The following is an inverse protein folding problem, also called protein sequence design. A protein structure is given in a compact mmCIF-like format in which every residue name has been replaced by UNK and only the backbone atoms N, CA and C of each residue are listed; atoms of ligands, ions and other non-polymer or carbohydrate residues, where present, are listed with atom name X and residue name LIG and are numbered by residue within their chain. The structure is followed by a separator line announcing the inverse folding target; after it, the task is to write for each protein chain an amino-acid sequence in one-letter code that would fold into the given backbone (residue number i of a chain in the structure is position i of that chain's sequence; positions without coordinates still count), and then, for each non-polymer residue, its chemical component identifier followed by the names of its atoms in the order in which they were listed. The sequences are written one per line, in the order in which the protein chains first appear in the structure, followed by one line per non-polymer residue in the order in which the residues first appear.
data_IF_790045708171
#
_entry.id   IF_790045708171
#
_cell.length_a   1.000
_cell.length_b   1.000
_cell.length_c   1.000
_cell.angle_alpha   90.00
_cell.angle_beta   90.00
_cell.angle_gamma   90.00
#
_symmetry.space_group_name_H-M   'P 1'
#
loop_
_entity.id
_entity.type
_entity.pdbx_description
1 polymer ?
#
# COMPACT_ATOMS: atom_id res chain seq x y z
N UNK A 1 24.56 -11.52 14.04
CA UNK A 1 25.75 -12.16 14.87
C UNK A 1 26.89 -10.65 15.77
N UNK A 2 26.74 -10.19 14.94
CA UNK A 2 27.33 -8.92 16.05
C UNK A 2 26.86 -8.55 17.05
N UNK A 3 25.72 -8.66 17.61
CA UNK A 3 24.58 -8.01 19.00
C UNK A 3 25.04 -9.66 19.93
N UNK A 4 25.20 -10.69 19.37
CA UNK A 4 26.16 -11.61 20.38
C UNK A 4 27.24 -11.37 20.44
N UNK A 5 28.73 -10.76 19.79
CA UNK A 5 29.40 -10.66 20.06
C UNK A 5 29.56 -9.69 20.99
N UNK A 6 29.06 -8.60 20.96
CA UNK A 6 29.12 -7.39 21.34
C UNK A 6 28.26 -7.39 22.95
N UNK A 7 27.67 -8.76 23.31
CA UNK A 7 26.98 -8.82 24.14
C UNK A 7 25.30 -7.49 24.46
N UNK A 8 24.95 -7.27 23.09
CA UNK A 8 24.14 -6.03 23.29
C UNK A 8 22.49 -6.74 22.80
N UNK A 9 21.73 -6.39 23.58
CA UNK A 9 19.90 -6.82 22.79
C UNK A 9 20.21 -6.95 21.32
N UNK A 10 18.93 -7.68 21.04
CA UNK A 10 18.74 -7.51 19.19
C UNK A 10 16.72 -7.54 19.56
N UNK A 11 16.46 -6.14 19.00
CA UNK A 11 14.87 -6.06 18.82
C UNK A 11 15.02 -6.39 17.13
N UNK A 12 13.85 -6.83 16.97
CA UNK A 12 13.63 -6.96 15.45
C UNK A 12 12.06 -6.62 15.73
N UNK A 13 11.77 -5.97 13.76
CA UNK A 13 10.32 -5.96 13.62
C UNK A 13 9.71 -6.39 12.62
N UNK A 14 8.71 -7.23 12.69
CA UNK A 14 7.98 -7.53 10.78
C UNK A 14 7.55 -6.66 10.96
N UNK A 15 7.75 -6.09 9.51
CA UNK A 15 6.87 -5.19 8.48
C UNK A 15 6.11 -5.85 7.44
N UNK A 16 6.19 -7.35 7.34
CA UNK A 16 5.62 -7.87 6.39
C UNK A 16 6.00 -9.03 6.10
N UNK A 17 4.98 -9.74 5.43
CA UNK A 17 5.06 -11.22 5.65
C UNK A 17 6.64 -12.04 5.34
N UNK A 18 7.12 -11.33 4.83
CA UNK A 18 8.61 -11.67 4.23
C UNK A 18 8.73 -13.57 3.07
N UNK A 19 7.28 -13.42 2.41
CA UNK A 19 7.03 -14.40 1.66
C UNK A 19 8.45 -15.24 1.21
N UNK A 20 8.75 -16.19 1.46
CA UNK A 20 9.78 -17.21 1.08
C UNK A 20 9.78 -18.64 -0.06
N UNK A 21 10.41 -18.72 -0.69
CA UNK A 21 10.56 -19.78 -1.78
C UNK A 21 11.85 -20.53 -1.54
N UNK A 22 11.57 -22.04 -1.03
CA UNK A 22 12.12 -22.63 -0.45
C UNK A 22 13.01 -22.65 1.33
N UNK A 23 13.40 -23.68 1.77
CA UNK A 23 14.17 -24.02 2.88
C UNK A 23 15.32 -22.74 3.11
N UNK A 24 15.93 -22.82 2.04
CA UNK A 24 17.38 -21.37 2.62
C UNK A 24 17.15 -19.99 2.80
N UNK A 25 15.74 -19.45 2.04
CA UNK A 25 15.54 -17.75 2.31
C UNK A 25 14.21 -17.94 3.40
N UNK A 26 13.74 -19.50 3.63
CA UNK A 26 13.27 -19.16 5.19
C UNK A 26 14.14 -19.45 6.42
N UNK A 27 15.33 -20.09 6.24
CA UNK A 27 16.40 -19.86 7.05
C UNK A 27 17.03 -18.57 7.37
N UNK A 28 17.46 -17.70 6.14
CA UNK A 28 17.86 -16.83 6.14
C UNK A 28 16.88 -15.64 6.91
N UNK A 29 15.53 -15.27 6.89
CA UNK A 29 14.44 -14.72 7.32
C UNK A 29 14.21 -15.15 8.60
N UNK A 30 14.53 -15.90 8.70
CA UNK A 30 14.39 -16.82 10.46
C UNK A 30 15.32 -15.97 11.52
N UNK A 31 16.31 -15.39 11.11
CA UNK A 31 17.34 -14.20 11.51
C UNK A 31 16.57 -13.15 12.57
N UNK A 32 15.27 -12.81 11.39
CA UNK A 32 14.40 -11.73 12.62
C UNK A 32 13.81 -12.33 13.62
N UNK A 33 13.04 -13.54 13.96
CA UNK A 33 12.62 -14.48 15.11
C UNK A 33 13.63 -15.05 15.95
N UNK A 34 14.94 -14.85 15.89
CA UNK A 34 16.01 -15.14 16.69
C UNK A 34 16.44 -14.08 17.67
N UNK A 35 15.63 -12.88 17.34
CA UNK A 35 16.13 -11.85 18.35
C UNK A 35 15.67 -11.78 20.09
N UNK A 36 16.20 -11.10 20.76
CA UNK A 36 15.45 -11.13 22.06
C UNK A 36 13.83 -10.57 22.35
N UNK A 37 13.67 -9.76 21.35
CA UNK A 37 12.33 -9.16 21.19
C UNK A 37 12.01 -9.10 20.04
N UNK A 38 10.79 -9.50 19.79
CA UNK A 38 10.15 -9.53 18.02
C UNK A 38 8.79 -8.66 17.72
N UNK A 39 8.63 -7.87 17.09
CA UNK A 39 7.80 -6.78 17.26
C UNK A 39 6.71 -7.12 15.95
N UNK A 40 5.89 -7.32 16.21
CA UNK A 40 4.90 -7.65 14.76
C UNK A 40 4.07 -6.44 14.71
N UNK A 41 3.82 -5.92 13.75
CA UNK A 41 2.97 -5.03 13.31
C UNK A 41 1.41 -4.96 13.29
N UNK A 42 1.11 -6.35 13.49
CA UNK A 42 0.20 -6.23 13.23
C UNK A 42 -0.35 -7.81 13.70
N UNK A 43 -1.88 -8.39 14.44
CA UNK A 43 -1.84 -9.51 15.11
C UNK A 43 -2.10 -10.74 13.48
N UNK A 44 -2.35 -10.43 12.37
CA UNK A 44 -2.20 -11.28 11.27
C UNK A 44 -0.48 -11.15 10.80
N UNK A 45 0.22 -10.55 11.07
CA UNK A 45 1.96 -10.74 11.06
C UNK A 45 2.45 -11.62 12.23
N UNK A 46 1.81 -11.52 13.53
CA UNK A 46 1.73 -11.97 14.72
C UNK A 46 1.57 -13.52 14.50
N UNK A 47 0.42 -13.90 13.74
CA UNK A 47 -0.30 -15.40 13.16
C UNK A 47 0.72 -15.75 12.20
N UNK A 48 1.08 -15.08 11.80
CA UNK A 48 2.17 -15.65 10.37
C UNK A 48 3.26 -15.93 11.36
N UNK A 49 3.97 -15.30 12.24
CA UNK A 49 5.05 -15.67 12.40
C UNK A 49 5.52 -16.85 13.23
N UNK A 50 4.26 -17.10 13.83
CA UNK A 50 3.69 -18.47 14.74
C UNK A 50 3.78 -19.46 13.81
N UNK A 51 2.93 -19.26 12.94
CA UNK A 51 2.86 -20.31 11.42
C UNK A 51 4.13 -21.06 10.96
N UNK A 52 4.97 -19.94 10.38
CA UNK A 52 5.75 -20.08 9.44
C UNK A 52 6.98 -20.25 9.99
N UNK A 53 7.29 -20.11 11.45
CA UNK A 53 8.60 -19.94 11.97
C UNK A 53 8.73 -20.67 13.45
N UNK A 54 7.75 -21.39 13.74
CA UNK A 54 7.16 -21.77 14.99
C UNK A 54 9.06 -22.76 15.58
N UNK A 55 9.24 -23.34 14.55
CA UNK A 55 10.83 -23.85 14.60
C UNK A 55 11.83 -23.21 15.25
N UNK A 56 12.32 -21.92 14.89
CA UNK A 56 12.91 -21.09 15.19
C UNK A 56 12.59 -20.43 16.64
N UNK A 57 11.32 -20.35 17.41
CA UNK A 57 10.83 -19.90 18.52
C UNK A 57 11.08 -20.56 19.79
N UNK A 58 11.88 -20.23 20.46
CA UNK A 58 12.12 -20.95 21.91
C UNK A 58 11.38 -19.96 22.98
N UNK A 59 11.03 -20.84 23.87
CA UNK A 59 9.84 -20.30 24.83
C UNK A 59 10.69 -19.24 25.71
N UNK A 60 11.39 -18.79 25.67
CA UNK A 60 12.57 -17.41 26.20
C UNK A 60 11.76 -15.94 25.41
N UNK A 61 11.56 -16.14 24.48
CA UNK A 61 11.32 -15.29 23.38
C UNK A 61 10.42 -14.44 23.61
N UNK A 62 10.14 -12.96 23.70
CA UNK A 62 9.15 -11.56 23.87
C UNK A 62 8.71 -11.56 22.87
N UNK A 63 7.21 -11.78 22.41
CA UNK A 63 7.00 -11.23 21.08
C UNK A 63 5.87 -10.19 21.47
N UNK A 64 5.71 -9.04 21.36
CA UNK A 64 4.74 -7.81 21.20
C UNK A 64 3.86 -7.52 19.85
N UNK A 65 2.80 -7.75 19.95
CA UNK A 65 2.36 -6.87 18.82
C UNK A 65 2.08 -4.70 19.00
N UNK A 66 2.63 -4.39 18.21
CA UNK A 66 2.84 -2.53 18.35
C UNK A 66 2.15 -3.02 17.07
N UNK A 67 0.58 -2.09 17.00
CA UNK A 67 0.03 -1.80 15.89
C UNK A 67 1.02 -0.40 15.48
N UNK A 68 0.84 -0.53 13.98
CA UNK A 68 1.27 0.91 13.41
C UNK A 68 0.48 2.33 13.42
N UNK A 69 1.08 3.15 13.98
CA UNK A 69 0.57 4.84 14.33
C UNK A 69 0.18 5.25 13.19
N UNK A 70 -1.08 6.49 12.99
CA UNK A 70 -0.91 7.31 11.90
C UNK A 70 -0.74 8.60 12.41
N UNK A 71 -0.75 9.77 12.02
CA UNK A 71 -0.75 10.96 12.48
C UNK A 71 -2.22 11.42 12.07
N UNK A 72 -2.99 11.63 12.96
CA UNK A 72 -4.55 11.74 12.90
C UNK A 72 -4.62 13.04 12.41
N UNK A 73 -3.95 14.23 13.22
CA UNK A 73 -3.80 15.67 13.23
C UNK A 73 -3.59 16.11 11.73
N UNK A 74 -2.94 14.97 11.11
CA UNK A 74 -1.85 15.57 9.39
C UNK A 74 -3.21 15.07 9.05
N UNK A 75 -3.96 14.23 8.76
CA UNK A 75 -5.26 13.95 8.04
C UNK A 75 -6.66 14.43 8.44
N UNK A 76 -6.61 15.56 9.36
CA UNK A 76 -7.34 16.74 9.31
C UNK A 76 -8.03 17.26 8.29
N UNK A 77 -9.15 16.83 7.85
CA UNK A 77 -9.51 17.72 6.24
C UNK A 77 -9.87 19.34 6.14
N UNK A 78 -9.83 19.60 7.72
CA UNK A 78 -10.52 20.79 8.59
C UNK A 78 -9.21 21.71 8.12
N UNK A 79 -8.17 20.80 8.24
CA UNK A 79 -6.66 22.22 7.99
C UNK A 79 -6.01 22.22 6.62
N UNK A 80 -7.35 21.69 5.57
CA UNK A 80 -6.72 21.94 3.94
C UNK A 80 -7.43 22.77 3.42
N UNK A 81 -6.95 23.60 2.67
CA UNK A 81 -7.28 25.13 2.05
C UNK A 81 -7.82 24.73 0.80
N UNK A 82 -8.94 25.65 0.40
CA UNK A 82 -9.85 25.47 -0.86
C UNK A 82 -8.45 25.56 -2.12
N UNK A 83 -7.70 26.61 -2.56
CA UNK A 83 -7.05 26.78 -2.79
C UNK A 83 -5.84 25.80 -3.25
N UNK A 84 -5.51 24.83 -2.30
CA UNK A 84 -4.28 23.39 -1.96
C UNK A 84 -4.54 22.47 -3.26
N UNK A 85 -6.25 22.12 -2.79
CA UNK A 85 -7.04 21.23 -3.32
C UNK A 85 -7.46 21.31 -5.41
N UNK A 86 -7.84 22.83 -5.51
CA UNK A 86 -7.89 23.43 -6.98
C UNK A 86 -6.07 23.30 -7.66
N UNK A 87 -5.52 23.33 -6.70
CA UNK A 87 -3.63 23.61 -7.15
C UNK A 87 -3.45 21.69 -7.26
N UNK A 88 -3.62 20.76 -6.87
CA UNK A 88 -3.71 19.33 -6.80
C UNK A 88 -4.00 18.97 -7.78
N UNK A 89 -5.87 19.11 -8.13
CA UNK A 89 -6.27 18.73 -9.52
C UNK A 89 -5.85 19.45 -10.84
N UNK A 90 -5.55 20.44 -10.64
CA UNK A 90 -4.67 21.39 -11.85
C UNK A 90 -3.49 20.49 -11.99
N UNK A 91 -2.47 20.24 -11.18
CA UNK A 91 -1.57 19.42 -11.02
C UNK A 91 -1.92 17.65 -11.93
N UNK A 92 -2.69 17.17 -11.63
CA UNK A 92 -3.31 15.99 -11.63
C UNK A 92 -4.34 16.22 -13.46
N UNK A 93 -4.13 17.28 -13.59
CA UNK A 93 -4.83 17.34 -15.01
C UNK A 93 -6.62 16.86 -15.02
N UNK A 94 -7.03 17.54 -13.55
CA UNK A 94 -8.41 17.51 -13.46
C UNK A 94 -9.15 19.07 -13.31
N UNK A 95 -9.95 19.24 -14.03
CA UNK A 95 -10.87 20.19 -14.57
C UNK A 95 -11.82 20.50 -14.67
N UNK A 96 -12.51 19.19 -14.24
CA UNK A 96 -13.75 19.84 -13.43
C UNK A 96 -14.74 18.90 -12.64
N UNK A 97 -15.60 19.17 -11.86
CA UNK A 97 -16.20 18.76 -10.94
C UNK A 97 -16.74 17.10 -10.74
N UNK A 98 -16.23 15.90 -11.76
CA UNK A 98 -16.54 14.87 -12.00
C UNK A 98 -15.77 14.15 -10.22
N UNK A 99 -16.55 13.00 -10.23
CA UNK A 99 -16.17 11.96 -8.97
C UNK A 99 -14.73 11.64 -9.20
N UNK A 100 -13.73 11.96 -7.96
CA UNK A 100 -12.97 10.96 -8.06
C UNK A 100 -12.81 10.11 -7.31
N UNK A 101 -12.17 8.91 -7.63
CA UNK A 101 -12.02 7.60 -7.47
C UNK A 101 -10.69 7.14 -7.77
N UNK A 102 -9.75 7.19 -6.18
CA UNK A 102 -8.36 7.18 -5.68
C UNK A 102 -7.92 5.93 -5.52
N UNK A 103 -6.67 5.44 -5.84
CA UNK A 103 -6.79 3.96 -5.64
C UNK A 103 -5.15 4.16 -4.93
N UNK A 104 -4.72 4.66 -4.19
CA UNK A 104 -3.15 5.10 -3.28
C UNK A 104 -2.43 3.61 -3.41
N UNK A 105 -1.50 3.77 -3.81
CA UNK A 105 -0.07 2.38 -3.72
C UNK A 105 0.94 2.14 -4.78
N UNK A 106 1.66 1.66 -4.23
CA UNK A 106 3.17 1.40 -5.21
C UNK A 106 2.40 0.47 -6.15
N UNK A 107 3.25 0.80 -7.80
CA UNK A 107 2.61 0.08 -8.84
C UNK A 107 3.56 -1.64 -8.79
N UNK A 108 2.76 -2.77 -7.93
CA UNK A 108 2.67 -4.04 -7.86
C UNK A 108 2.17 -4.52 -8.10
N UNK A 109 2.22 -5.89 -8.70
CA UNK A 109 0.56 -6.47 -9.25
C UNK A 109 -0.17 -6.85 -7.63
N UNK A 110 0.34 -7.34 -7.01
CA UNK A 110 -0.24 -7.58 -5.38
C UNK A 110 -1.40 -6.20 -4.96
N UNK A 111 -0.86 -5.18 -5.06
CA UNK A 111 -1.74 -4.09 -5.14
C UNK A 111 -3.30 -3.61 -5.82
N UNK A 112 -2.81 -4.51 -6.81
CA UNK A 112 -4.47 -4.87 -7.52
C UNK A 112 -4.88 -3.87 -8.75
N UNK A 113 -3.52 -3.04 -9.37
CA UNK A 113 -4.08 -2.27 -9.55
C UNK A 113 -4.99 -2.61 -11.53
N UNK A 114 -4.54 -3.82 -11.55
CA UNK A 114 -5.24 -4.51 -13.15
C UNK A 114 -6.44 -4.52 -12.64
N UNK A 115 -6.93 -5.37 -10.99
CA UNK A 115 -8.24 -5.50 -10.60
C UNK A 115 -8.91 -3.72 -10.61
N UNK A 116 -8.57 -3.16 -10.39
CA UNK A 116 -8.97 -1.80 -10.11
C UNK A 116 -9.46 -0.91 -11.65
N UNK A 117 -8.65 -1.32 -12.56
CA UNK A 117 -9.25 -0.87 -14.19
C UNK A 117 -9.71 -1.80 -14.41
N UNK A 118 -9.92 -2.94 -14.58
CA UNK A 118 -10.84 -3.86 -14.62
C UNK A 118 -12.41 -3.35 -13.86
N UNK A 119 -12.30 -2.87 -13.04
CA UNK A 119 -13.74 -2.63 -12.18
C UNK A 119 -14.09 -1.14 -12.44
N UNK A 120 -13.31 -0.53 -13.28
CA UNK A 120 -13.28 1.05 -13.99
C UNK A 120 -13.80 1.01 -15.21
N UNK A 121 -13.61 0.20 -15.75
CA UNK A 121 -14.24 -0.61 -16.74
C UNK A 121 -15.44 -0.73 -16.71
N UNK A 122 -16.01 -1.46 -15.77
CA UNK A 122 -16.96 -2.10 -15.54
C UNK A 122 -18.28 -0.85 -14.94
N UNK A 123 -17.94 -0.44 -14.25
CA UNK A 123 -18.50 1.03 -13.69
C UNK A 123 -18.77 2.01 -14.98
N UNK A 124 -17.40 2.38 -15.77
CA UNK A 124 -18.35 2.87 -17.55
C UNK A 124 -18.99 2.62 -17.90
N UNK A 125 -19.33 0.79 -18.46
CA UNK A 125 -20.23 0.87 -18.39
C UNK A 125 -21.62 0.87 -17.86
N UNK A 126 -21.67 0.89 -16.93
CA UNK A 126 -22.72 1.36 -16.19
C UNK A 126 -23.39 2.65 -15.92
N UNK A 127 -22.25 3.55 -15.86
CA UNK A 127 -22.82 4.93 -15.23
C UNK A 127 -22.51 6.34 -16.45
N UNK A 128 -21.38 5.28 -17.77
CA UNK A 128 -21.25 6.42 -18.57
C UNK A 128 -19.88 6.49 -18.39
N UNK A 129 -19.28 7.57 -19.39
CA UNK A 129 -18.44 8.13 -19.49
C UNK A 129 -17.75 9.60 -18.80
N UNK A 130 -18.41 10.01 -18.22
CA UNK A 130 -18.54 11.84 -17.86
C UNK A 130 -18.59 11.69 -16.31
N UNK A 131 -19.07 10.31 -15.77
CA UNK A 131 -19.28 10.24 -14.36
C UNK A 131 -18.10 10.77 -13.13
N UNK A 132 -16.95 10.38 -13.76
CA UNK A 132 -16.16 10.70 -12.80
C UNK A 132 -14.33 10.42 -13.43
N UNK A 133 -13.53 10.74 -12.71
CA UNK A 133 -12.25 10.45 -12.97
C UNK A 133 -11.61 9.17 -11.77
N UNK A 134 -10.88 8.17 -12.42
CA UNK A 134 -9.98 7.31 -11.77
C UNK A 134 -8.28 7.42 -11.90
N UNK A 135 -7.96 7.32 -10.45
CA UNK A 135 -6.62 8.27 -10.05
C UNK A 135 -5.87 6.54 -9.55
N UNK A 136 -4.67 6.56 -10.17
CA UNK A 136 -4.30 5.70 -9.63
C UNK A 136 -2.41 6.14 -8.84
N UNK A 137 -2.45 6.57 -7.51
CA UNK A 137 -1.62 7.20 -7.02
C UNK A 137 -0.52 6.41 -6.67
N UNK A 138 0.58 6.51 -6.90
CA UNK A 138 2.29 5.82 -6.47
C UNK A 138 3.08 5.29 -7.68
N UNK A 139 4.32 5.56 -6.85
CA UNK A 139 5.36 4.94 -7.82
C UNK A 139 6.10 3.64 -8.31
N UNK A 140 6.20 3.35 -9.39
CA UNK A 140 6.74 2.19 -9.99
C UNK A 140 8.41 1.11 -9.17
N UNK A 141 8.82 2.28 -8.57
CA UNK A 141 10.13 2.04 -8.05
C UNK A 141 11.42 1.08 -9.43
N UNK A 142 10.85 1.64 -10.50
CA UNK A 142 11.58 1.34 -11.31
C UNK A 142 11.10 -0.17 -12.03
N UNK A 143 9.93 -0.29 -11.78
CA UNK A 143 9.08 -1.54 -12.38
C UNK A 143 8.57 -1.43 -13.44
N UNK A 144 9.30 -0.28 -14.21
CA UNK A 144 8.50 -0.34 -15.58
C UNK A 144 7.77 -0.86 -16.36
N UNK A 145 7.98 -2.12 -16.48
CA UNK A 145 7.45 -3.45 -17.04
C UNK A 145 5.86 -3.45 -16.32
N UNK A 146 5.48 -3.42 -15.25
CA UNK A 146 4.30 -3.22 -14.73
C UNK A 146 3.20 -1.68 -14.86
N UNK A 147 4.46 -0.83 -14.81
CA UNK A 147 3.54 0.15 -15.38
C UNK A 147 2.95 0.16 -16.62
N UNK A 148 3.92 0.19 -17.62
CA UNK A 148 3.66 -0.22 -19.01
C UNK A 148 2.08 -1.06 -19.31
N UNK A 149 2.42 -2.26 -18.54
CA UNK A 149 1.52 -3.26 -18.84
C UNK A 149 0.05 -2.46 -18.25
N UNK A 150 -0.06 -2.05 -17.53
CA UNK A 150 -1.53 -1.36 -16.23
C UNK A 150 -2.02 -0.20 -17.92
N UNK A 151 -0.87 0.86 -18.50
CA UNK A 151 -1.31 1.78 -19.35
C UNK A 151 -1.90 1.23 -20.41
N UNK A 152 -1.24 0.01 -20.86
CA UNK A 152 -1.78 -0.67 -22.03
C UNK A 152 -3.12 -1.58 -21.98
N UNK A 153 -3.13 -1.61 -20.81
CA UNK A 153 -4.53 -2.34 -20.01
C UNK A 153 -5.99 -0.95 -20.31
N UNK A 154 -5.06 0.50 -19.52
CA UNK A 154 -6.32 0.72 -20.34
C UNK A 154 -6.03 1.61 -21.32
N UNK A 155 -5.72 1.42 -22.50
CA UNK A 155 -5.92 1.72 -23.98
C UNK A 155 -6.78 0.59 -24.13
N UNK A 156 -6.71 -0.63 -23.97
CA UNK A 156 -7.15 -1.49 -24.40
C UNK A 156 -8.61 -1.32 -24.10
N UNK A 157 -9.34 -1.00 -22.80
CA UNK A 157 -10.54 -0.85 -22.01
C UNK A 157 -11.27 0.52 -22.40
N UNK A 158 -10.26 1.54 -23.47
CA UNK A 158 -10.49 2.61 -23.69
C UNK A 158 -10.65 4.01 -22.38
N UNK A 159 -9.69 3.71 -21.18
CA UNK A 159 -10.16 4.62 -19.92
C UNK A 159 -8.87 5.41 -19.98
N UNK A 160 -8.62 5.88 -21.26
CA UNK A 160 -7.21 6.59 -21.22
C UNK A 160 -7.77 8.72 -20.71
N UNK A 161 -8.80 8.96 -20.73
CA UNK A 161 -9.27 10.15 -20.50
C UNK A 161 -9.95 9.93 -19.10
N UNK A 162 -10.09 8.80 -18.37
CA UNK A 162 -11.25 8.48 -17.64
C UNK A 162 -10.01 7.92 -16.27
N UNK A 163 -8.78 7.32 -16.29
CA UNK A 163 -7.46 6.86 -15.73
C UNK A 163 -6.29 8.06 -15.75
N UNK A 164 -6.02 8.14 -14.20
CA UNK A 164 -4.97 9.89 -14.25
C UNK A 164 -3.87 8.51 -13.54
N UNK A 165 -2.81 8.37 -14.11
CA UNK A 165 -1.03 7.77 -13.67
C UNK A 165 -0.58 8.87 -12.71
N UNK A 166 -0.42 9.52 -11.27
CA UNK A 166 0.15 10.01 -10.53
C UNK A 166 1.20 9.65 -9.96
N UNK A 167 2.34 9.93 -10.06
CA UNK A 167 3.68 9.05 -9.62
C UNK A 167 3.83 9.23 -8.14
N UNK A 168 3.91 10.49 -8.06
CA UNK A 168 4.08 10.96 -6.51
C UNK A 168 3.22 12.17 -5.78
N UNK A 169 2.42 12.30 -4.76
CA UNK A 169 1.97 13.10 -4.50
C UNK A 169 2.28 13.13 -2.68
N UNK A 170 3.02 14.23 -1.74
CA UNK A 170 3.82 15.03 -0.89
C UNK A 170 2.50 15.13 0.30
N UNK A 171 1.08 14.99 -0.64
CA UNK A 171 0.18 15.93 0.49
C UNK A 171 -1.09 14.41 0.20
N UNK A 172 -0.59 13.18 0.99
CA UNK A 172 -1.41 12.45 0.97
C UNK A 172 -3.04 12.95 1.61
N UNK A 173 -2.75 13.51 2.71
CA UNK A 173 -4.31 13.93 3.52
C UNK A 173 -5.37 14.99 2.51
N UNK A 174 -4.25 15.64 1.66
CA UNK A 174 -5.37 16.45 0.44
C UNK A 174 -5.73 15.74 -0.44
N UNK A 175 -5.06 14.75 -1.19
CA UNK A 175 -4.93 13.50 -1.88
C UNK A 175 -6.48 13.20 -1.31
N UNK A 176 -6.41 11.96 -0.50
CA UNK A 176 -8.00 11.93 0.90
C UNK A 176 -8.97 13.23 0.38
N UNK A 177 -9.02 13.99 0.79
CA UNK A 177 -9.55 15.07 1.16
C UNK A 177 -10.36 14.90 -0.51
N UNK A 178 -9.59 15.39 -1.59
CA UNK A 178 -10.30 15.72 -2.99
C UNK A 178 -11.31 15.01 -3.49
N UNK A 179 -11.16 13.27 -2.66
CA UNK A 179 -11.28 11.99 -3.42
C UNK A 179 -12.65 11.77 -2.73
N UNK A 180 -13.26 11.41 -3.41
CA UNK A 180 -15.02 11.01 -2.98
C UNK A 180 -14.32 9.23 -2.78
N UNK A 181 -14.17 8.89 -3.45
CA UNK A 181 -13.99 7.09 -2.77
C UNK A 181 -12.06 6.73 -2.82
N UNK A 182 -11.86 6.12 -1.98
CA UNK A 182 -10.44 5.79 -2.11
C UNK A 182 -10.90 3.96 -1.76
N UNK A 183 -10.01 3.08 -2.88
CA UNK A 183 -9.66 2.34 -3.03
C UNK A 183 -8.65 1.25 -2.69
N UNK A 184 -8.80 0.46 -1.95
CA UNK A 184 -7.65 -0.37 -1.52
C UNK A 184 -8.27 -2.16 -2.25
N UNK A 185 -7.32 -2.33 -2.94
CA UNK A 185 -7.75 -3.38 -4.05
C UNK A 185 -6.36 -4.59 -3.70
N UNK A 186 -5.76 -4.21 -2.84
CA UNK A 186 -4.50 -5.52 -2.57
C UNK A 186 -5.53 -6.96 -2.52
N UNK A 187 -4.32 -7.42 -3.63
CA UNK A 187 -4.92 -9.23 -3.88
C UNK A 187 -4.02 -10.25 -2.68
N UNK A 188 -3.38 -9.57 -1.67
CA UNK A 188 -2.43 -10.28 -1.56
C UNK A 188 -2.85 -9.69 0.23
N UNK A 189 -2.95 -10.01 1.21
CA UNK A 189 -2.98 -9.66 2.38
C UNK A 189 -2.07 -8.19 3.14
N UNK A 190 -2.90 -7.42 3.64
CA UNK A 190 -1.46 -6.79 4.15
C UNK A 190 -1.43 -7.16 5.10
N UNK A 191 0.24 -5.98 5.40
CA UNK A 191 0.92 -6.09 6.93
C UNK A 191 0.08 -5.36 8.08
N UNK A 192 -0.21 -4.14 7.40
CA UNK A 192 -1.13 -3.18 8.08
C UNK A 192 -2.54 -3.05 7.72
N UNK A 193 -1.89 -2.27 6.30
CA UNK A 193 -3.42 -1.65 5.26
C UNK A 193 -3.48 -0.22 6.02
N UNK A 194 -2.25 0.72 5.23
CA UNK A 194 -2.14 2.34 5.60
C UNK A 194 -3.46 3.13 4.82
N UNK A 195 -3.93 2.33 3.78
CA UNK A 195 -4.86 2.82 2.75
C UNK A 195 -5.79 2.71 3.22
N UNK A 196 -6.72 1.98 4.23
CA UNK A 196 -7.86 1.93 5.03
C UNK A 196 -7.95 2.77 6.54
N UNK A 197 -6.84 3.36 6.68
CA UNK A 197 -6.78 3.78 8.33
C UNK A 197 -6.68 5.23 8.14
#
# INVERSE_FOLDING_TARGET
FATKLTNRKFVTTFHGTYNFSGKFKKFYNSVMVRSDLVIAGSNFIFSHIKENYSEFLTSQKKFLVIFRGINVDYFDSSTKLENDEKNLLQKWNIHDEKKIILMPGRLTSWKGQELFIEAINLVKIKLGYEAFHAVILGNDQGRDLYKKKLIRLTEQYHLTNQIKFIDHCNDMALAYKVSDIIVSASIEPEAFGRVAV
#
